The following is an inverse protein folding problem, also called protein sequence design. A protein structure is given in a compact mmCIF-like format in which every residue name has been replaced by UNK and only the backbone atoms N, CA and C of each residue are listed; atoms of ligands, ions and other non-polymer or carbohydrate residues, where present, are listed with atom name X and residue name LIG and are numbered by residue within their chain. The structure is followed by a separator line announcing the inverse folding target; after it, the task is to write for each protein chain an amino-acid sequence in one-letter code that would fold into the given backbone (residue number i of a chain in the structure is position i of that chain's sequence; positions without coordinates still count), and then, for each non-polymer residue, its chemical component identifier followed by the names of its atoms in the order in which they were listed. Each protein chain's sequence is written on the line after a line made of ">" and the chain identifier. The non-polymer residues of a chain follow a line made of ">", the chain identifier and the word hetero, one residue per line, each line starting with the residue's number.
data_IF_808943880461
#
_entry.id   IF_808943880461
#
_cell.length_a   1.000
_cell.length_b   1.000
_cell.length_c   1.000
_cell.angle_alpha   90.00
_cell.angle_beta   90.00
_cell.angle_gamma   90.00
#
_symmetry.space_group_name_H-M   'P 1'
#
loop_
_entity.id
_entity.type
_entity.pdbx_description
1 polymer ?
#
# COMPACT_ATOMS: atom_id res chain seq x y z
N UNK A 1 -53.92 1.16 -22.00
CA UNK A 1 -53.77 -0.69 -21.35
C UNK A 1 -53.12 -0.23 -19.91
N UNK A 2 -54.22 -0.96 -18.83
CA UNK A 2 -53.48 -0.91 -17.77
C UNK A 2 -52.82 -2.07 -16.99
N UNK A 3 -51.16 -1.28 -16.34
CA UNK A 3 -50.45 -2.64 -16.31
C UNK A 3 -50.23 -2.97 -15.04
N UNK A 4 -50.53 -4.51 -14.66
CA UNK A 4 -50.97 -5.41 -13.72
C UNK A 4 -48.90 -5.55 -12.89
N UNK A 5 -48.99 -4.79 -11.89
CA UNK A 5 -48.29 -5.35 -11.30
C UNK A 5 -48.00 -5.99 -9.66
N UNK A 6 -47.38 -7.23 -10.05
CA UNK A 6 -47.61 -8.40 -9.25
C UNK A 6 -46.56 -8.25 -7.91
N UNK A 7 -46.91 -8.07 -6.75
CA UNK A 7 -47.09 -8.00 -5.93
C UNK A 7 -45.86 -9.29 -5.32
N UNK A 8 -44.13 -9.56 -5.55
CA UNK A 8 -43.73 -10.87 -5.13
C UNK A 8 -43.76 -10.77 -3.56
N UNK A 9 -44.77 -11.26 -3.24
CA UNK A 9 -44.39 -12.04 -1.80
C UNK A 9 -43.19 -12.19 -1.10
N UNK A 10 -42.87 -11.58 0.28
CA UNK A 10 -41.27 -11.70 0.23
C UNK A 10 -41.53 -13.10 1.49
N UNK A 11 -40.73 -14.25 1.04
CA UNK A 11 -40.46 -15.30 1.34
C UNK A 11 -39.76 -15.09 2.82
N UNK A 12 -40.69 -15.54 3.62
CA UNK A 12 -40.44 -15.53 5.23
C UNK A 12 -41.53 -15.84 5.97
N UNK A 13 -42.73 -17.23 5.41
CA UNK A 13 -43.24 -17.42 6.95
C UNK A 13 -42.54 -18.51 7.36
N UNK A 14 -42.10 -17.71 8.47
CA UNK A 14 -41.05 -18.26 9.96
C UNK A 14 -42.23 -18.38 11.04
N UNK A 15 -42.05 -19.96 10.80
CA UNK A 15 -42.99 -21.02 12.34
C UNK A 15 -41.75 -20.40 13.30
N UNK A 16 -42.95 -19.94 14.20
CA UNK A 16 -42.12 -19.25 15.69
C UNK A 16 -42.07 -20.36 16.59
N UNK A 17 -40.36 -21.07 16.24
CA UNK A 17 -40.03 -22.20 16.82
C UNK A 17 -38.67 -23.15 16.34
N UNK A 18 -38.99 -23.18 15.19
CA UNK A 18 -37.49 -23.23 13.96
C UNK A 18 -36.17 -22.76 14.74
N UNK A 19 -35.31 -23.55 14.54
CA UNK A 19 -33.87 -23.31 14.97
C UNK A 19 -33.57 -22.66 13.50
N UNK A 20 -32.28 -21.68 13.54
CA UNK A 20 -32.38 -20.91 12.35
C UNK A 20 -31.31 -21.87 12.01
N UNK A 21 -31.49 -22.35 10.25
CA UNK A 21 -30.60 -22.77 9.61
C UNK A 21 -29.62 -22.71 9.37
N UNK A 22 -28.43 -23.50 10.05
CA UNK A 22 -27.03 -23.66 10.36
C UNK A 22 -26.56 -23.02 8.98
N UNK A 23 -25.80 -22.50 9.14
CA UNK A 23 -24.64 -21.75 7.73
C UNK A 23 -24.00 -22.43 7.12
N UNK A 24 -24.10 -22.78 5.74
CA UNK A 24 -23.29 -23.85 5.26
C UNK A 24 -21.48 -23.88 5.93
N UNK A 25 -21.25 -24.70 6.15
CA UNK A 25 -20.04 -25.32 6.64
C UNK A 25 -19.06 -24.62 5.51
N UNK A 26 -18.04 -23.56 5.62
CA UNK A 26 -17.19 -23.88 4.13
C UNK A 26 -15.72 -24.38 4.96
N UNK A 27 -16.04 -25.76 3.99
CA UNK A 27 -14.80 -26.65 3.77
C UNK A 27 -13.64 -26.07 2.93
N UNK A 28 -12.65 -25.44 3.98
CA UNK A 28 -11.64 -24.63 3.25
C UNK A 28 -10.40 -25.57 3.21
N UNK A 29 -10.62 -25.96 2.19
CA UNK A 29 -9.62 -27.16 1.56
C UNK A 29 -8.38 -26.72 1.31
N UNK A 30 -7.35 -26.23 1.83
CA UNK A 30 -6.55 -25.50 1.18
C UNK A 30 -4.98 -27.20 1.12
N UNK A 31 -4.96 -27.42 0.12
CA UNK A 31 -4.50 -28.38 -0.68
C UNK A 31 -2.65 -27.43 -0.42
N UNK A 32 -1.97 -27.72 0.73
CA UNK A 32 -0.88 -27.12 0.45
C UNK A 32 0.25 -28.19 -0.82
N UNK A 33 0.05 -27.33 -1.30
CA UNK A 33 1.55 -28.18 -2.40
C UNK A 33 2.45 -27.50 -2.03
N UNK A 34 3.33 -28.56 -1.22
CA UNK A 34 4.90 -28.31 -1.02
C UNK A 34 5.83 -28.32 -2.02
N UNK A 35 6.11 -27.20 -3.18
CA UNK A 35 7.05 -27.43 -4.02
C UNK A 35 8.57 -26.76 -3.93
N UNK A 36 8.82 -27.96 -2.51
CA UNK A 36 10.44 -27.72 -2.67
C UNK A 36 11.23 -27.71 -3.71
N UNK A 37 12.51 -27.59 -3.47
CA UNK A 37 13.55 -27.17 -4.62
C UNK A 37 13.49 -26.12 -5.51
N UNK A 38 14.64 -25.05 -5.54
CA UNK A 38 15.87 -24.98 -5.71
C UNK A 38 16.51 -23.58 -5.56
N UNK A 39 17.38 -23.87 -4.16
CA UNK A 39 18.16 -22.72 -3.96
C UNK A 39 19.76 -22.52 -4.87
N UNK A 40 19.48 -22.22 -5.92
CA UNK A 40 20.51 -21.80 -6.88
C UNK A 40 21.86 -20.93 -5.88
N UNK A 41 22.33 -21.63 -5.07
CA UNK A 41 23.51 -20.48 -5.07
C UNK A 41 24.84 -20.26 -5.53
N UNK A 42 24.81 -19.25 -6.50
CA UNK A 42 26.17 -18.68 -7.26
C UNK A 42 26.45 -18.01 -5.62
N UNK A 43 28.09 -18.66 -6.10
CA UNK A 43 29.43 -18.08 -5.50
C UNK A 43 30.17 -17.38 -6.68
N UNK A 44 30.26 -16.29 -6.33
CA UNK A 44 31.16 -15.82 -7.21
C UNK A 44 32.50 -15.12 -6.29
N UNK A 45 33.47 -15.91 -6.73
CA UNK A 45 34.94 -15.25 -6.17
C UNK A 45 35.95 -14.62 -7.11
N UNK A 46 35.57 -13.23 -6.71
CA UNK A 46 36.50 -12.49 -6.86
C UNK A 46 37.53 -11.51 -6.18
N UNK A 47 38.60 -12.52 -7.11
CA UNK A 47 39.80 -11.93 -6.32
C UNK A 47 40.58 -10.78 -6.55
N UNK A 48 40.73 -10.22 -5.75
CA UNK A 48 41.08 -9.22 -5.04
C UNK A 48 42.98 -8.98 -5.52
N UNK A 49 43.80 -8.46 -6.54
CA UNK A 49 44.83 -8.38 -6.57
C UNK A 49 45.13 -6.82 -5.60
N UNK A 50 46.44 -6.53 -4.53
CA UNK A 50 46.80 -5.74 -3.97
C UNK A 50 47.53 -4.51 -4.19
N UNK A 51 47.35 -3.35 -3.61
CA UNK A 51 48.17 -1.72 -3.71
C UNK A 51 49.30 -2.16 -3.84
N UNK A 52 50.12 -1.22 -4.59
CA UNK A 52 51.37 -0.54 -4.43
C UNK A 52 51.30 0.59 -5.23
N UNK A 53 51.52 1.69 -4.08
CA UNK A 53 52.54 3.00 -4.21
C UNK A 53 52.83 3.78 -5.44
N UNK A 54 53.28 5.04 -5.69
CA UNK A 54 53.80 6.59 -5.70
C UNK A 54 54.23 6.66 -6.96
N UNK A 55 54.18 7.86 -7.02
CA UNK A 55 54.85 8.89 -8.12
C UNK A 55 54.58 9.55 -9.34
N UNK A 56 54.11 10.90 -8.88
CA UNK A 56 53.96 11.72 -9.88
C UNK A 56 54.92 12.50 -11.15
N UNK A 57 55.14 13.69 -12.02
CA UNK A 57 54.17 13.37 -13.55
C UNK A 57 55.49 13.72 -14.70
N UNK A 58 55.08 13.66 -15.78
CA UNK A 58 54.88 14.51 -16.41
C UNK A 58 53.73 14.75 -17.32
N UNK A 59 53.82 15.64 -18.08
CA UNK A 59 52.64 16.71 -19.19
C UNK A 59 52.44 16.27 -20.58
N UNK A 60 51.23 16.51 -21.20
CA UNK A 60 51.16 16.40 -22.79
C UNK A 60 50.49 15.30 -23.03
N UNK A 61 49.82 15.68 -24.15
CA UNK A 61 49.24 15.17 -25.83
C UNK A 61 47.57 14.32 -25.07
N UNK A 62 46.95 15.27 -26.21
CA UNK A 62 46.05 14.63 -26.47
C UNK A 62 45.44 13.87 -27.32
N UNK A 63 44.56 13.00 -26.65
CA UNK A 63 44.25 11.48 -27.45
C UNK A 63 42.68 11.21 -26.73
N UNK A 64 41.90 11.61 -28.06
CA UNK A 64 40.42 11.14 -27.86
C UNK A 64 40.15 9.75 -28.02
N UNK A 65 40.11 8.55 -27.17
CA UNK A 65 40.25 7.52 -27.25
C UNK A 65 38.68 7.30 -27.20
N UNK A 66 37.89 6.71 -27.98
CA UNK A 66 36.76 6.09 -27.99
C UNK A 66 36.68 4.91 -27.11
N UNK A 67 35.69 5.17 -26.13
CA UNK A 67 35.38 4.15 -24.82
C UNK A 67 34.46 2.78 -25.77
N UNK A 68 34.96 1.76 -26.08
CA UNK A 68 33.78 1.01 -26.91
C UNK A 68 32.94 0.46 -25.51
N UNK A 69 31.65 1.02 -25.64
CA UNK A 69 30.48 0.82 -24.74
C UNK A 69 30.37 -0.52 -24.81
N UNK A 70 30.00 -1.62 -23.57
CA UNK A 70 29.92 -3.00 -24.06
C UNK A 70 28.43 -3.14 -24.74
N UNK A 71 28.12 -3.99 -25.92
CA UNK A 71 26.79 -3.74 -26.19
C UNK A 71 26.52 -5.58 -25.25
N UNK A 72 25.11 -5.16 -24.82
CA UNK A 72 24.31 -5.82 -24.36
C UNK A 72 23.12 -6.13 -25.77
N UNK A 73 23.73 -7.58 -26.24
CA UNK A 73 22.78 -8.04 -27.14
C UNK A 73 21.46 -8.36 -26.22
N UNK A 74 20.47 -8.13 -26.44
CA UNK A 74 19.40 -8.41 -25.56
C UNK A 74 18.62 -9.20 -26.63
N UNK A 75 19.06 -10.49 -26.39
CA UNK A 75 17.84 -11.44 -26.50
C UNK A 75 16.61 -11.08 -26.72
N UNK A 76 16.46 -11.16 -27.99
CA UNK A 76 14.97 -10.92 -28.76
C UNK A 76 14.03 -11.92 -28.00
N UNK A 77 12.84 -11.72 -27.16
CA UNK A 77 11.96 -12.46 -26.73
C UNK A 77 10.84 -12.60 -27.93
N UNK A 78 10.52 -14.11 -28.34
CA UNK A 78 9.60 -14.24 -29.12
C UNK A 78 7.95 -13.82 -28.67
N UNK A 79 7.47 -12.98 -29.46
CA UNK A 79 5.77 -12.60 -29.59
C UNK A 79 5.25 -14.03 -29.62
N UNK A 80 4.45 -14.22 -28.84
CA UNK A 80 3.78 -15.28 -29.03
C UNK A 80 2.13 -14.82 -28.05
N UNK A 81 1.97 -13.76 -29.61
CA UNK A 81 -0.12 -14.31 -29.11
C UNK A 81 -0.03 -15.22 -29.15
N UNK A 82 -0.99 -15.74 -28.05
CA UNK A 82 -1.97 -16.49 -27.99
C UNK A 82 -3.22 -16.41 -27.14
N UNK A 83 -4.09 -15.92 -27.88
CA UNK A 83 -5.64 -15.77 -27.22
C UNK A 83 -6.29 -17.08 -26.49
N UNK A 84 -6.08 -16.74 -25.20
CA UNK A 84 -7.29 -17.89 -24.37
C UNK A 84 -8.09 -17.11 -23.38
N UNK A 85 -9.31 -17.79 -24.18
CA UNK A 85 -10.57 -17.65 -23.50
C UNK A 85 -11.16 -17.89 -22.22
N UNK A 86 -10.93 -16.99 -21.43
CA UNK A 86 -11.11 -17.64 -20.09
C UNK A 86 -12.72 -17.22 -19.91
N UNK A 87 -13.35 -17.96 -18.97
CA UNK A 87 -14.99 -18.58 -19.03
C UNK A 87 -15.38 -18.11 -17.65
N UNK A 88 -14.77 -17.99 -17.04
CA UNK A 88 -15.10 -17.14 -15.46
C UNK A 88 -14.37 -16.45 -15.32
N UNK A 89 -15.62 -15.15 -15.59
CA UNK A 89 -15.71 -13.55 -15.02
C UNK A 89 -17.01 -13.86 -14.05
N UNK A 90 -17.01 -14.29 -12.70
CA UNK A 90 -17.96 -14.81 -11.72
C UNK A 90 -17.64 -13.11 -10.97
N UNK A 91 -18.69 -12.06 -11.65
CA UNK A 91 -19.08 -10.43 -10.72
C UNK A 91 -19.83 -11.10 -9.70
N UNK A 92 -19.49 -10.58 -8.39
CA UNK A 92 -19.66 -10.77 -7.14
C UNK A 92 -20.02 -9.28 -6.82
N UNK A 93 -20.96 -8.90 -7.04
CA UNK A 93 -21.63 -7.36 -6.98
C UNK A 93 -21.94 -7.02 -5.28
N UNK A 94 -20.79 -6.71 -4.56
CA UNK A 94 -21.46 -6.71 -3.07
C UNK A 94 -22.14 -5.55 -2.78
N UNK A 95 -23.76 -5.96 -2.92
CA UNK A 95 -24.29 -4.85 -2.46
C UNK A 95 -24.08 -4.99 -0.71
N UNK A 96 -23.90 -3.64 -0.32
CA UNK A 96 -23.46 -2.99 0.72
C UNK A 96 -24.95 -2.97 1.31
N UNK A 97 -25.35 -4.01 1.68
CA UNK A 97 -26.88 -4.27 2.83
C UNK A 97 -26.97 -3.19 3.97
N UNK A 98 -26.60 -1.37 4.08
CA UNK A 98 -27.26 -0.91 5.29
C UNK A 98 -28.33 -1.26 5.97
N UNK A 99 -27.60 -2.30 7.38
CA UNK A 99 -28.91 -2.32 8.33
C UNK A 99 -28.92 -1.66 9.13
N UNK A 100 -30.07 -0.74 9.51
CA UNK A 100 -30.34 0.19 10.16
C UNK A 100 -30.78 -0.53 11.41
N UNK A 101 -30.45 -0.95 12.39
CA UNK A 101 -30.43 -0.79 13.69
C UNK A 101 -31.98 -0.46 14.16
N UNK A 102 -32.92 -0.99 14.86
CA UNK A 102 -33.82 0.31 15.50
C UNK A 102 -33.96 -0.10 16.88
N UNK A 103 -33.74 0.24 18.09
CA UNK A 103 -33.86 0.78 19.68
C UNK A 103 -34.36 -0.29 20.22
N UNK A 104 -34.50 -0.70 21.38
CA UNK A 104 -34.65 -0.47 22.81
C UNK A 104 -33.47 -0.71 23.84
N UNK A 105 -33.34 0.15 24.89
CA UNK A 105 -33.62 0.18 26.23
C UNK A 105 -33.56 1.46 26.82
N UNK A 106 -34.44 0.98 27.67
CA UNK A 106 -34.81 2.53 28.80
C UNK A 106 -33.87 2.25 30.00
N UNK A 107 -33.31 3.29 30.28
CA UNK A 107 -32.77 3.29 31.55
C UNK A 107 -32.54 5.38 32.05
N UNK A 108 -33.35 4.97 32.54
CA UNK A 108 -33.57 6.89 33.09
C UNK A 108 -32.38 6.89 34.11
N UNK A 109 -31.49 7.77 33.98
CA UNK A 109 -31.05 8.35 35.03
C UNK A 109 -30.56 9.70 34.75
N UNK A 110 -31.25 10.73 35.80
CA UNK A 110 -30.55 12.55 35.93
C UNK A 110 -30.27 13.09 34.96
N UNK A 111 -30.70 14.31 34.81
CA UNK A 111 -30.33 15.66 34.96
C UNK A 111 -29.25 16.24 35.35
N UNK A 112 -28.37 17.14 34.19
CA UNK A 112 -27.38 18.31 34.60
C UNK A 112 -26.87 18.15 33.46
N UNK A 113 -27.50 19.05 32.45
CA UNK A 113 -27.44 20.80 32.59
C UNK A 113 -26.14 21.14 32.52
N UNK A 114 -25.80 21.49 31.55
CA UNK A 114 -25.12 22.67 31.30
C UNK A 114 -24.70 23.05 29.57
N UNK A 115 -25.82 23.67 28.85
CA UNK A 115 -24.83 25.03 28.68
C UNK A 115 -23.90 25.11 26.77
N UNK A 116 -24.98 25.30 25.94
CA UNK A 116 -24.86 25.54 24.68
C UNK A 116 -23.19 26.11 24.75
N UNK A 117 -22.89 26.39 23.17
CA UNK A 117 -21.92 26.84 22.57
C UNK A 117 -21.94 26.25 21.13
N UNK A 118 -22.54 27.27 20.54
CA UNK A 118 -22.40 27.36 19.27
C UNK A 118 -21.38 27.52 18.47
N UNK A 119 -20.67 26.83 18.15
CA UNK A 119 -19.51 26.49 17.30
C UNK A 119 -19.67 26.30 15.53
N UNK A 120 -20.39 27.19 15.01
CA UNK A 120 -20.93 27.81 13.54
C UNK A 120 -19.60 27.61 12.63
N UNK A 121 -19.17 26.37 12.60
CA UNK A 121 -17.94 26.10 11.23
C UNK A 121 -18.69 25.26 9.76
N UNK A 122 -19.77 26.57 9.54
CA UNK A 122 -20.43 26.29 8.20
C UNK A 122 -19.76 27.09 7.06
N UNK A 123 -18.61 27.88 7.21
CA UNK A 123 -18.09 28.98 6.63
C UNK A 123 -16.66 28.43 5.63
N UNK A 124 -16.77 27.29 5.66
CA UNK A 124 -15.46 26.76 4.66
C UNK A 124 -16.69 26.28 3.40
N UNK A 125 -17.51 26.02 3.24
CA UNK A 125 -17.86 24.91 2.18
C UNK A 125 -18.06 25.41 1.12
N UNK A 126 -17.56 26.69 0.91
CA UNK A 126 -17.69 26.95 -1.08
C UNK A 126 -16.46 26.92 -1.87
N UNK A 127 -15.40 26.89 -0.98
CA UNK A 127 -14.08 26.84 -1.43
C UNK A 127 -13.94 25.82 -1.74
N UNK A 128 -14.23 24.20 -1.07
CA UNK A 128 -14.05 22.73 -1.52
C UNK A 128 -14.65 22.67 -3.06
N UNK A 129 -15.62 22.93 -2.73
CA UNK A 129 -16.17 22.51 -4.34
C UNK A 129 -15.16 22.79 -6.00
N UNK A 130 -14.58 23.45 -5.85
CA UNK A 130 -13.55 24.07 -6.98
C UNK A 130 -12.31 23.22 -6.77
N UNK A 131 -12.00 22.39 -5.69
CA UNK A 131 -10.76 21.71 -5.58
C UNK A 131 -10.99 20.26 -6.24
N UNK A 132 -10.20 19.69 -6.64
CA UNK A 132 -9.68 18.42 -7.49
C UNK A 132 -9.74 17.24 -6.73
N UNK A 133 -11.01 16.37 -6.74
CA UNK A 133 -11.08 15.49 -6.10
C UNK A 133 -10.55 14.16 -6.30
N UNK A 134 -10.46 13.40 -5.51
CA UNK A 134 -9.96 12.32 -5.39
C UNK A 134 -10.70 11.29 -6.82
N UNK A 135 -9.90 10.83 -7.61
CA UNK A 135 -10.20 9.79 -8.26
C UNK A 135 -10.82 8.73 -7.89
N UNK A 136 -11.81 7.88 -8.23
CA UNK A 136 -12.28 6.52 -7.84
C UNK A 136 -11.27 5.44 -7.79
N UNK A 137 -10.86 4.77 -6.75
CA UNK A 137 -9.98 3.46 -6.70
C UNK A 137 -9.37 3.31 -5.55
N UNK A 138 -8.23 1.89 -5.28
CA UNK A 138 -7.51 2.51 -4.59
C UNK A 138 -5.76 3.06 -4.77
N UNK A 139 -5.20 3.80 -4.57
CA UNK A 139 -3.76 4.13 -5.41
C UNK A 139 -2.83 2.74 -5.16
N UNK A 140 -2.00 2.57 -6.54
CA UNK A 140 -0.87 1.66 -6.56
C UNK A 140 -1.67 0.53 -7.06
N UNK A 141 -3.03 0.44 -7.19
CA UNK A 141 -3.39 -1.09 -8.15
C UNK A 141 -3.89 -0.74 -9.29
N UNK A 142 -3.12 -0.06 -10.37
CA UNK A 142 -3.59 -0.42 -11.68
C UNK A 142 -3.88 -1.65 -11.93
N UNK A 143 -5.26 -1.67 -13.25
CA UNK A 143 -5.87 -2.70 -13.29
C UNK A 143 -6.95 -3.69 -12.43
N UNK A 144 -7.06 -2.94 -11.44
CA UNK A 144 -7.60 -3.84 -10.52
C UNK A 144 -8.53 -2.43 -9.64
N UNK A 145 -9.16 -1.76 -10.62
CA UNK A 145 -9.88 -0.74 -10.14
C UNK A 145 -9.48 0.32 -9.67
N UNK A 146 -7.90 0.33 -9.35
CA UNK A 146 -7.20 1.25 -9.06
C UNK A 146 -6.30 2.23 -10.04
N UNK A 147 -5.93 3.54 -9.47
CA UNK A 147 -5.42 4.43 -10.21
C UNK A 147 -3.49 4.72 -9.92
N UNK A 148 -3.24 4.79 -10.81
CA UNK A 148 -1.61 5.45 -10.33
C UNK A 148 -1.67 7.16 -10.35
N UNK A 149 -0.77 6.96 -8.92
CA UNK A 149 -1.22 8.47 -8.30
C UNK A 149 0.10 9.21 -9.75
N UNK A 150 0.80 9.07 -10.32
CA UNK A 150 1.37 10.05 -11.62
C UNK A 150 0.04 10.37 -12.53
N UNK A 151 -0.63 9.34 -13.06
CA UNK A 151 -1.14 9.57 -14.00
C UNK A 151 -2.87 10.18 -13.53
N UNK A 152 -3.27 9.84 -12.52
CA UNK A 152 -4.40 10.63 -11.51
C UNK A 152 -3.82 12.43 -11.31
N UNK A 153 -2.76 12.38 -11.32
CA UNK A 153 -1.96 14.11 -11.07
C UNK A 153 -1.77 14.75 -12.35
N UNK A 154 -1.66 14.11 -13.43
CA UNK A 154 -1.21 14.69 -14.91
C UNK A 154 -0.11 15.69 -14.78
N UNK A 155 0.73 15.95 -13.48
CA UNK A 155 1.81 16.22 -13.71
C UNK A 155 2.79 16.15 -14.71
N UNK A 156 3.63 17.05 -14.85
CA UNK A 156 5.12 17.33 -15.66
C UNK A 156 5.86 15.96 -15.31
N UNK A 157 6.35 14.99 -15.91
CA UNK A 157 7.03 13.77 -15.04
C UNK A 157 8.21 14.50 -14.06
N UNK A 158 8.63 15.69 -14.92
CA UNK A 158 9.87 15.72 -13.94
C UNK A 158 9.48 16.61 -12.55
N UNK A 159 8.15 17.43 -12.27
CA UNK A 159 7.76 17.49 -11.65
C UNK A 159 7.20 16.74 -10.41
N UNK A 160 6.73 15.57 -10.81
CA UNK A 160 6.08 14.45 -10.11
C UNK A 160 7.67 13.94 -9.54
N UNK A 161 8.85 13.82 -10.39
CA UNK A 161 9.73 13.08 -9.89
C UNK A 161 10.16 13.95 -8.54
N UNK A 162 10.00 15.26 -8.81
CA UNK A 162 10.80 16.31 -7.66
C UNK A 162 10.19 16.06 -6.66
N UNK A 163 8.96 15.82 -6.86
CA UNK A 163 7.27 15.82 -5.65
C UNK A 163 7.18 14.72 -4.87
N UNK A 164 7.70 13.51 -5.67
CA UNK A 164 7.81 12.33 -4.66
C UNK A 164 9.21 11.81 -4.38
N UNK A 165 10.55 12.25 -4.81
CA UNK A 165 11.38 12.51 -4.35
C UNK A 165 11.29 13.63 -2.53
N UNK A 166 10.96 14.30 -2.82
CA UNK A 166 10.56 15.54 -1.80
C UNK A 166 9.75 14.95 -0.53
N UNK A 167 8.57 14.13 -1.39
CA UNK A 167 7.56 13.39 -0.44
C UNK A 167 8.34 12.30 0.82
N UNK A 168 9.04 11.41 -0.22
CA UNK A 168 9.58 10.33 0.28
C UNK A 168 10.76 10.88 1.62
N UNK A 169 11.48 12.46 1.06
CA UNK A 169 12.72 12.53 1.97
C UNK A 169 11.90 12.90 3.54
N UNK A 170 10.60 13.37 3.14
CA UNK A 170 9.99 14.58 4.68
C UNK A 170 9.23 13.00 5.20
N UNK A 171 9.01 11.89 4.54
CA UNK A 171 8.25 10.60 5.20
C UNK A 171 9.20 9.84 6.00
N UNK A 172 10.49 10.12 5.55
CA UNK A 172 11.95 9.15 6.26
C UNK A 172 12.09 10.12 7.67
N UNK A 173 12.20 11.30 6.98
CA UNK A 173 12.52 12.74 8.40
C UNK A 173 11.72 12.54 9.71
N UNK A 174 10.18 12.68 9.31
CA UNK A 174 9.71 13.08 10.20
C UNK A 174 8.58 11.66 10.41
N UNK A 175 8.38 10.68 10.01
CA UNK A 175 7.22 9.51 10.30
C UNK A 175 8.19 8.52 10.64
N UNK A 176 7.55 7.11 11.74
CA UNK A 176 8.13 6.58 11.66
C UNK A 176 7.91 5.42 10.57
N UNK A 177 8.91 5.32 9.47
CA UNK A 177 8.82 4.37 8.41
C UNK A 177 8.40 2.73 8.95
N UNK A 178 9.03 1.92 9.92
CA UNK A 178 8.13 0.92 10.53
C UNK A 178 6.72 0.95 10.59
N UNK A 179 6.04 1.73 11.19
CA UNK A 179 4.69 1.75 11.47
C UNK A 179 4.34 2.10 10.48
N UNK A 180 2.63 1.68 10.44
CA UNK A 180 1.56 2.30 8.94
C UNK A 180 0.83 3.22 9.00
N UNK A 181 0.24 3.98 8.40
CA UNK A 181 -0.45 5.54 8.92
C UNK A 181 -1.43 5.57 9.94
N UNK A 182 -2.31 4.45 10.33
CA UNK A 182 -2.83 4.18 11.31
C UNK A 182 -2.46 4.52 12.52
N UNK A 183 -1.38 4.14 12.71
CA UNK A 183 -0.30 3.86 13.92
C UNK A 183 0.49 5.45 13.99
N UNK A 184 0.51 6.10 13.05
CA UNK A 184 1.48 7.20 13.16
C UNK A 184 0.73 8.37 13.90
N UNK A 185 1.71 9.25 14.68
CA UNK A 185 1.58 10.76 15.38
C UNK A 185 0.32 11.41 14.30
N UNK A 186 -0.58 12.22 14.50
CA UNK A 186 -1.53 13.02 13.68
C UNK A 186 -0.97 14.36 13.47
N UNK A 187 -0.32 14.70 14.66
CA UNK A 187 0.99 15.75 15.12
C UNK A 187 1.79 16.10 13.90
N UNK A 188 3.03 14.63 13.49
CA UNK A 188 3.98 14.48 12.50
C UNK A 188 3.47 14.74 11.55
N UNK A 189 2.43 13.61 11.35
CA UNK A 189 1.37 13.80 9.77
C UNK A 189 1.33 15.65 9.36
N UNK A 190 0.44 16.08 10.26
CA UNK A 190 -0.03 17.62 10.18
C UNK A 190 1.77 18.31 9.44
N UNK A 191 3.28 17.86 10.37
CA UNK A 191 3.96 18.74 9.98
C UNK A 191 4.49 18.32 8.90
N UNK A 192 4.41 17.05 8.32
CA UNK A 192 4.76 16.90 6.95
C UNK A 192 3.78 17.38 5.95
N UNK A 193 2.46 17.49 5.92
CA UNK A 193 1.84 18.21 5.34
C UNK A 193 1.80 19.56 5.13
N UNK A 194 2.24 20.47 6.32
CA UNK A 194 2.61 21.84 5.94
C UNK A 194 3.63 22.25 5.54
N UNK A 195 4.81 21.00 5.66
CA UNK A 195 6.25 21.50 4.89
C UNK A 195 5.94 21.22 3.43
N UNK A 196 5.16 20.31 3.18
CA UNK A 196 4.71 19.34 1.76
C UNK A 196 4.31 20.47 1.12
N UNK A 197 3.21 21.43 1.32
CA UNK A 197 2.39 23.03 1.08
C UNK A 197 3.06 23.67 0.82
N UNK A 198 4.32 24.03 2.01
CA UNK A 198 5.14 25.04 1.80
C UNK A 198 5.98 24.86 0.22
N UNK A 199 6.43 23.64 0.12
CA UNK A 199 7.57 23.23 -0.88
C UNK A 199 6.94 23.16 -2.53
N UNK A 200 5.17 22.61 -2.27
CA UNK A 200 4.59 22.49 -3.41
C UNK A 200 2.78 23.07 -3.16
N UNK A 201 3.22 24.45 -3.65
CA UNK A 201 1.87 24.92 -3.18
C UNK A 201 0.55 24.50 -3.81
N UNK A 202 0.77 23.85 -5.15
CA UNK A 202 -0.16 23.45 -5.90
C UNK A 202 -0.75 22.47 -5.58
N UNK A 203 -0.57 21.78 -4.42
CA UNK A 203 -1.20 21.17 -3.21
C UNK A 203 -2.67 21.35 -2.75
N UNK A 204 -2.88 22.56 -2.67
CA UNK A 204 -3.56 23.06 -1.92
C UNK A 204 -5.32 23.15 -3.15
N UNK A 205 -4.28 22.80 -4.11
CA UNK A 205 -5.69 23.03 -5.25
C UNK A 205 -6.22 21.91 -5.22
N UNK A 206 -6.25 20.68 -4.58
CA UNK A 206 -6.50 19.21 -4.40
C UNK A 206 -7.92 19.20 -2.62
N UNK A 207 -8.89 18.26 -3.14
CA UNK A 207 -9.49 18.09 -2.01
C UNK A 207 -9.08 17.20 -0.90
N UNK A 208 -9.17 17.44 0.35
CA UNK A 208 -8.09 17.00 1.32
C UNK A 208 -6.44 16.91 1.14
N UNK A 209 -6.34 17.22 0.56
CA UNK A 209 -4.24 17.33 0.04
C UNK A 209 -4.61 15.58 -0.65
N UNK A 210 -5.49 15.03 -1.08
CA UNK A 210 -5.26 13.62 -1.29
C UNK A 210 -4.09 13.11 -2.19
N UNK A 211 -3.43 13.58 -3.09
CA UNK A 211 -2.30 13.20 -3.77
C UNK A 211 -0.76 13.16 -2.67
N UNK A 212 -1.38 14.04 -1.55
CA UNK A 212 -0.37 14.16 -0.18
C UNK A 212 -0.19 12.88 0.60
N UNK A 213 -1.81 12.45 0.99
CA UNK A 213 -2.13 11.79 1.86
C UNK A 213 -1.82 9.92 1.36
N UNK A 214 -2.21 9.91 -0.44
CA UNK A 214 -2.01 8.97 -1.04
C UNK A 214 -0.53 8.49 -0.75
N UNK A 215 0.84 9.18 -0.83
CA UNK A 215 1.82 9.07 -1.33
C UNK A 215 2.47 8.63 0.01
N UNK A 216 1.64 9.46 1.29
CA UNK A 216 2.22 8.90 2.80
C UNK A 216 1.76 7.44 2.90
N UNK A 217 0.41 7.24 2.76
CA UNK A 217 0.04 5.90 2.78
C UNK A 217 0.85 4.56 2.03
N UNK A 218 0.86 5.07 0.70
CA UNK A 218 1.53 4.30 -0.49
C UNK A 218 3.44 3.94 0.44
N UNK A 219 3.81 4.68 1.01
CA UNK A 219 5.03 4.76 0.82
C UNK A 219 5.43 3.85 2.99
N UNK A 220 4.62 4.37 3.43
CA UNK A 220 4.91 3.53 4.87
C UNK A 220 3.86 2.42 4.80
N UNK A 221 3.22 2.21 3.83
CA UNK A 221 2.93 0.06 3.97
C UNK A 221 3.72 -0.29 2.67
N UNK A 222 4.79 0.29 2.17
CA UNK A 222 5.42 -0.48 1.80
C UNK A 222 6.61 -0.95 2.42
N UNK A 223 7.19 0.58 3.34
CA UNK A 223 8.13 0.47 4.15
C UNK A 223 7.96 -0.08 5.46
N UNK A 224 6.56 -0.13 5.96
CA UNK A 224 6.37 -1.09 7.22
C UNK A 224 6.38 -2.79 6.55
N UNK A 225 5.95 -3.13 5.60
CA UNK A 225 5.24 -4.48 5.14
C UNK A 225 7.10 -4.75 5.14
N UNK A 226 8.24 -4.07 4.95
CA UNK A 226 9.43 -4.48 4.33
C UNK A 226 10.30 -4.36 5.93
N UNK A 227 9.87 -3.32 6.78
CA UNK A 227 10.72 -3.82 8.61
C UNK A 227 10.18 -5.00 8.75
N UNK A 228 8.86 -5.73 9.17
CA UNK A 228 8.49 -6.31 9.09
C UNK A 228 8.88 -8.24 8.86
N UNK A 229 9.32 -7.80 7.36
CA UNK A 229 10.13 -9.03 6.29
C UNK A 229 11.05 -9.05 7.41
N UNK A 230 12.01 -7.95 7.39
CA UNK A 230 13.29 -8.10 7.34
C UNK A 230 13.37 -8.61 9.22
N UNK A 231 12.51 -8.20 10.10
CA UNK A 231 12.67 -8.13 11.32
C UNK A 231 12.36 -10.39 11.80
N UNK A 232 11.59 -10.66 10.67
CA UNK A 232 11.00 -12.02 10.66
C UNK A 232 12.49 -12.84 10.06
N UNK A 233 12.98 -12.29 9.43
CA UNK A 233 13.81 -13.09 8.21
C UNK A 233 15.02 -13.14 9.57
N UNK A 234 15.70 -11.97 10.60
CA UNK A 234 16.41 -11.99 11.40
C UNK A 234 16.16 -12.84 12.87
N UNK A 235 15.00 -13.39 13.24
CA UNK A 235 14.16 -14.12 13.67
C UNK A 235 14.25 -15.34 13.45
N UNK A 236 13.92 -15.86 12.47
CA UNK A 236 14.69 -17.47 12.07
C UNK A 236 16.17 -17.59 12.05
N UNK A 237 16.71 -16.70 11.81
CA UNK A 237 18.71 -16.85 11.66
C UNK A 237 18.62 -17.05 13.20
N UNK A 238 18.32 -16.53 13.94
CA UNK A 238 18.92 -16.48 15.44
C UNK A 238 18.24 -18.07 15.92
N UNK A 239 16.98 -19.02 15.84
CA UNK A 239 17.00 -19.98 16.11
C UNK A 239 18.18 -21.37 16.11
N UNK A 240 18.87 -20.99 14.78
CA UNK A 240 19.69 -22.10 14.15
C UNK A 240 21.24 -22.08 15.03
N UNK A 241 21.41 -21.29 15.80
CA UNK A 241 22.59 -20.94 16.50
C UNK A 241 22.73 -21.38 17.87
N UNK A 242 21.64 -21.84 18.01
CA UNK A 242 21.72 -22.45 20.09
C UNK A 242 21.83 -23.90 19.86
N UNK A 243 21.88 -24.87 19.18
CA UNK A 243 22.23 -25.87 19.53
C UNK A 243 23.72 -26.97 18.88
N UNK A 244 24.32 -26.53 20.19
CA UNK A 244 25.62 -27.04 20.15
C UNK A 244 25.74 -26.94 21.49
N UNK A 245 25.01 -28.09 21.87
CA UNK A 245 25.06 -29.00 23.20
C UNK A 245 26.14 -29.84 23.24
N UNK A 246 27.26 -29.42 24.11
CA UNK A 246 28.47 -30.36 24.00
C UNK A 246 28.50 -31.86 24.56
N UNK A 247 28.87 -32.61 23.75
CA UNK A 247 28.87 -33.79 24.28
C UNK A 247 30.16 -34.40 24.53
N UNK A 248 30.48 -33.83 26.13
CA UNK A 248 31.63 -34.24 26.79
C UNK A 248 31.34 -34.41 28.15
N UNK A 249 30.84 -35.35 28.38
CA UNK A 249 30.52 -35.91 29.94
C UNK A 249 30.07 -37.16 30.00
N UNK A 250 30.22 -38.47 29.43
CA UNK A 250 30.04 -39.61 29.52
C UNK A 250 31.68 -39.86 30.27
N UNK A 251 31.58 -40.60 31.06
CA UNK A 251 32.64 -41.09 32.16
C UNK A 251 32.10 -42.20 32.84
#
# INVERSE_FOLDING_TARGET
>A
MPNKTNAVSPFYDQEPGAPPPFPPMLTDQLELFDSAHRSTMLVSDEILPSRISTVDPPQHIKHREHTPAPEFKLAARPSQNDSSSSPYSKRVSFERSSSRTPMLSDYSSSLDSMSESGSSTSTESLSDESKIPKPPGEPGRPGRGGYTLNEALDWNPKAYAKFKKSMHHLIEEHLNTTKCASSQNHALLKVVRDKAVDAFPDLENYRDFWPLNDMIMMRLKYTSGRARQTQAMMAVGKSKSKTKKDPSKAR
#
